data_IF_475522287374
#
_entry.id   IF_475522287374
#
_cell.length_a   1.000
_cell.length_b   1.000
_cell.length_c   1.000
_cell.angle_alpha   90.00
_cell.angle_beta   90.00
_cell.angle_gamma   90.00
#
_symmetry.space_group_name_H-M   'P 1'
#
loop_
_entity.id
_entity.type
_entity.pdbx_description
1 polymer ?
#
# COMPACT_ATOMS: atom_id res chain seq x y z
N UNK A 1 -35.41 -16.29 7.90
CA UNK A 1 -34.87 -16.63 6.77
C UNK A 1 -33.03 -17.12 6.62
N UNK A 2 -32.36 -18.17 6.64
CA UNK A 2 -31.31 -18.56 6.60
C UNK A 2 -30.26 -18.28 6.08
N UNK A 3 -29.71 -17.00 6.14
CA UNK A 3 -28.51 -16.50 5.07
C UNK A 3 -27.30 -18.10 4.94
N UNK A 4 -27.35 -18.55 3.56
CA UNK A 4 -26.30 -19.42 3.29
C UNK A 4 -25.04 -18.70 2.58
N UNK A 5 -23.83 -19.57 2.58
CA UNK A 5 -22.55 -18.51 1.98
C UNK A 5 -22.66 -18.30 0.48
N UNK A 6 -22.10 -17.40 0.27
CA UNK A 6 -21.98 -16.95 -1.49
C UNK A 6 -21.06 -17.77 -2.07
N UNK A 7 -21.81 -18.49 -2.99
CA UNK A 7 -20.90 -19.17 -4.31
C UNK A 7 -19.98 -18.46 -4.95
N UNK A 8 -18.29 -18.65 -5.37
CA UNK A 8 -17.67 -18.09 -5.79
C UNK A 8 -17.16 -18.85 -7.37
N UNK A 9 -17.09 -18.03 -8.53
CA UNK A 9 -16.41 -18.58 -9.74
C UNK A 9 -14.99 -18.97 -9.54
N UNK A 10 -14.59 -20.05 -10.62
CA UNK A 10 -13.25 -20.42 -10.61
C UNK A 10 -11.85 -19.46 -10.85
N UNK A 11 -10.91 -19.25 -10.30
CA UNK A 11 -10.13 -18.15 -10.45
C UNK A 11 -8.50 -18.98 -10.35
N UNK A 12 -7.73 -19.50 -11.98
CA UNK A 12 -6.73 -20.47 -11.60
C UNK A 12 -5.90 -19.45 -10.60
N UNK A 13 -4.85 -20.60 -9.82
CA UNK A 13 -4.03 -20.61 -9.51
C UNK A 13 -3.02 -21.65 -9.03
N UNK A 14 -1.44 -22.17 -9.81
CA UNK A 14 -0.29 -22.79 -9.62
C UNK A 14 0.10 -22.68 -8.57
N UNK A 15 0.77 -24.19 -8.37
CA UNK A 15 1.22 -24.21 -7.11
C UNK A 15 2.97 -23.89 -6.70
N UNK A 16 3.68 -22.90 -5.78
CA UNK A 16 4.79 -23.83 -5.19
C UNK A 16 5.13 -23.59 -3.86
N UNK A 17 6.35 -24.05 -3.38
CA UNK A 17 6.43 -24.18 -1.75
C UNK A 17 7.09 -23.44 -1.03
N UNK A 18 6.48 -23.45 0.13
CA UNK A 18 7.93 -23.24 1.38
C UNK A 18 9.21 -22.78 1.52
N UNK A 19 9.70 -21.70 2.58
CA UNK A 19 9.56 -22.27 4.05
C UNK A 19 9.91 -21.16 4.95
N UNK A 20 9.58 -21.15 6.27
CA UNK A 20 8.94 -20.07 7.23
C UNK A 20 10.50 -19.78 7.92
N UNK A 21 10.25 -19.05 9.23
CA UNK A 21 10.65 -18.38 10.60
C UNK A 21 9.98 -17.32 11.08
N UNK A 22 9.67 -17.21 12.35
CA UNK A 22 8.82 -16.43 12.93
C UNK A 22 8.76 -14.94 13.75
N UNK A 23 8.07 -13.89 13.15
CA UNK A 23 8.09 -12.81 14.33
C UNK A 23 6.27 -12.31 13.20
N UNK A 24 5.42 -12.10 13.44
CA UNK A 24 4.07 -11.01 13.35
C UNK A 24 4.12 -10.69 11.77
N UNK A 25 4.00 -10.95 10.53
CA UNK A 25 4.96 -10.53 9.37
C UNK A 25 3.89 -10.01 9.16
N UNK A 26 4.58 -8.80 8.79
CA UNK A 26 4.28 -7.63 7.45
C UNK A 26 3.87 -8.60 6.29
N UNK A 27 3.54 -8.11 5.44
CA UNK A 27 2.96 -8.96 4.21
C UNK A 27 4.48 -9.41 3.65
N UNK A 28 4.65 -11.11 3.66
CA UNK A 28 5.39 -11.40 3.33
C UNK A 28 5.78 -11.65 1.91
N UNK A 29 7.02 -11.26 1.23
CA UNK A 29 6.64 -11.15 -0.35
C UNK A 29 7.29 -12.62 -1.16
N UNK A 30 6.31 -12.86 -1.93
CA UNK A 30 6.80 -14.47 -2.68
C UNK A 30 8.32 -13.77 -3.44
N UNK A 31 9.39 -14.21 -3.57
CA UNK A 31 9.92 -14.33 -4.65
C UNK A 31 9.91 -14.12 -6.39
N UNK A 32 8.81 -15.09 -6.18
CA UNK A 32 8.29 -15.33 -7.45
C UNK A 32 8.00 -14.18 -8.32
N UNK A 33 9.28 -14.61 -9.46
CA UNK A 33 9.96 -13.62 -10.40
C UNK A 33 8.38 -13.15 -11.42
N UNK A 34 7.87 -13.86 -11.65
CA UNK A 34 6.26 -13.13 -12.35
C UNK A 34 5.33 -12.77 -11.16
N UNK A 35 4.92 -11.70 -11.80
CA UNK A 35 3.75 -10.75 -10.82
C UNK A 35 2.83 -11.01 -12.28
N UNK A 36 2.25 -10.99 -12.37
CA UNK A 36 0.76 -11.15 -13.47
C UNK A 36 0.62 -9.42 -13.86
N UNK A 37 1.46 -9.03 -13.68
CA UNK A 37 1.61 -7.23 -14.05
C UNK A 37 1.61 -7.31 -15.28
N UNK A 38 0.24 -6.52 -15.59
CA UNK A 38 -0.14 -6.51 -17.52
C UNK A 38 1.42 -6.13 -17.91
N UNK A 39 1.48 -5.98 -19.00
CA UNK A 39 2.61 -5.53 -20.21
C UNK A 39 2.38 -3.86 -20.37
N UNK A 40 3.36 -3.33 -20.09
CA UNK A 40 3.14 -1.67 -20.65
C UNK A 40 3.07 -1.45 -21.77
N UNK A 41 1.52 -1.28 -22.26
CA UNK A 41 1.25 -1.44 -24.15
C UNK A 41 0.39 0.25 -23.77
N UNK A 42 0.52 1.39 -23.01
CA UNK A 42 -0.07 2.66 -23.44
C UNK A 42 1.54 3.90 -23.52
N UNK A 43 1.39 4.39 -24.54
CA UNK A 43 2.28 5.26 -25.06
C UNK A 43 2.04 6.60 -24.55
N UNK A 44 3.00 7.49 -23.80
CA UNK A 44 2.60 8.61 -23.23
C UNK A 44 3.18 9.84 -23.60
N UNK A 45 3.21 11.35 -24.10
CA UNK A 45 3.99 12.21 -24.43
C UNK A 45 3.51 13.62 -23.88
N UNK A 46 4.48 14.00 -23.33
CA UNK A 46 4.79 15.46 -22.59
C UNK A 46 5.85 16.04 -23.01
N UNK A 47 5.49 17.51 -23.07
CA UNK A 47 6.24 18.23 -24.16
C UNK A 47 6.83 19.46 -23.38
N UNK A 48 7.74 20.16 -23.58
CA UNK A 48 7.51 21.99 -22.80
C UNK A 48 7.41 22.62 -25.01
N UNK A 49 6.96 23.63 -24.39
CA UNK A 49 6.93 24.52 -25.76
C UNK A 49 7.86 25.93 -25.39
N UNK A 50 8.02 26.37 -26.32
CA UNK A 50 8.88 28.21 -26.49
C UNK A 50 7.67 28.67 -26.56
N UNK A 51 7.97 30.31 -26.76
CA UNK A 51 6.72 31.13 -26.68
C UNK A 51 6.47 31.16 -28.04
N UNK A 52 7.12 30.82 -28.97
CA UNK A 52 6.61 30.84 -30.48
C UNK A 52 5.71 29.72 -30.93
N UNK A 53 4.98 28.35 -29.43
CA UNK A 53 4.57 27.20 -29.30
C UNK A 53 5.34 25.72 -30.38
N UNK A 54 6.66 25.85 -30.26
CA UNK A 54 7.00 24.78 -30.88
C UNK A 54 7.42 23.87 -29.65
N UNK A 55 7.06 22.80 -29.85
CA UNK A 55 8.05 21.67 -29.06
C UNK A 55 9.27 21.80 -29.12
N UNK A 56 10.03 21.92 -28.08
CA UNK A 56 11.25 21.94 -27.72
C UNK A 56 12.08 20.54 -26.61
N UNK A 57 11.33 19.97 -25.92
CA UNK A 57 11.88 18.69 -25.26
C UNK A 57 10.51 18.18 -25.47
N UNK A 58 10.46 16.80 -25.47
CA UNK A 58 9.86 15.84 -25.52
C UNK A 58 9.88 14.79 -24.84
N UNK A 59 9.09 14.54 -23.71
CA UNK A 59 9.82 13.34 -23.03
C UNK A 59 8.05 11.94 -23.54
N UNK A 60 8.65 10.87 -23.82
CA UNK A 60 8.04 10.05 -24.06
C UNK A 60 7.76 8.68 -23.82
N UNK A 61 6.98 8.06 -22.79
CA UNK A 61 7.52 6.75 -21.89
C UNK A 61 6.37 5.69 -22.06
N UNK A 62 6.04 4.42 -22.16
CA UNK A 62 5.05 3.69 -21.97
C UNK A 62 4.86 3.39 -20.49
N UNK A 63 3.41 3.34 -20.10
CA UNK A 63 2.84 3.01 -19.07
C UNK A 63 1.87 1.97 -18.95
N UNK A 64 0.98 1.74 -17.98
CA UNK A 64 0.04 0.37 -17.65
C UNK A 64 -1.19 1.34 -16.98
N UNK A 65 -1.27 2.58 -17.66
CA UNK A 65 -2.69 3.49 -17.49
C UNK A 65 -3.74 2.64 -17.92
N UNK A 66 -5.13 2.79 -17.55
CA UNK A 66 -6.09 2.33 -18.62
C UNK A 66 -6.39 2.83 -19.99
N UNK A 67 -5.88 3.94 -20.20
CA UNK A 67 -5.88 4.66 -21.19
C UNK A 67 -4.67 6.27 -21.61
N UNK A 68 -4.96 6.26 -22.82
CA UNK A 68 -3.43 7.58 -22.86
C UNK A 68 -3.73 8.58 -22.50
N UNK A 69 -4.90 8.91 -21.70
CA UNK A 69 -4.82 10.56 -21.25
C UNK A 69 -5.09 10.45 -19.86
N UNK A 70 -4.77 8.91 -19.46
CA UNK A 70 -4.89 9.01 -17.66
C UNK A 70 -3.03 8.98 -17.12
N UNK A 71 -3.34 9.66 -16.15
CA UNK A 71 -1.64 9.09 -15.36
C UNK A 71 -0.93 8.34 -15.82
N UNK A 72 0.22 8.44 -15.72
CA UNK A 72 0.89 7.36 -16.41
C UNK A 72 1.29 6.31 -14.99
N UNK A 73 1.05 5.15 -15.01
CA UNK A 73 0.70 3.94 -14.09
C UNK A 73 2.05 3.23 -13.94
N UNK A 74 2.83 3.32 -12.93
CA UNK A 74 4.01 2.22 -12.40
C UNK A 74 3.71 1.02 -11.38
N UNK A 75 4.33 0.06 -11.80
CA UNK A 75 3.96 -1.17 -10.71
C UNK A 75 5.68 -0.97 -9.87
N UNK A 76 5.54 -1.43 -8.80
CA UNK A 76 6.96 -1.86 -7.85
C UNK A 76 7.98 -2.97 -8.64
N UNK A 77 9.39 -2.16 -8.80
CA UNK A 77 10.05 -3.08 -9.25
C UNK A 77 10.34 -2.87 -11.10
N UNK A 78 9.04 -2.31 -11.54
CA UNK A 78 8.69 -2.39 -12.88
C UNK A 78 10.16 -1.14 -13.66
N UNK A 79 10.18 -1.62 -14.70
CA UNK A 79 11.17 -0.60 -15.60
C UNK A 79 9.94 0.74 -16.21
N UNK A 80 10.67 1.98 -15.96
CA UNK A 80 10.57 2.81 -16.27
C UNK A 80 11.27 2.95 -17.58
N UNK A 81 10.80 3.14 -18.79
CA UNK A 81 11.31 3.19 -19.78
C UNK A 81 10.52 4.34 -21.29
N UNK A 82 11.87 4.93 -21.75
CA UNK A 82 11.34 5.51 -22.46
C UNK A 82 12.30 6.08 -23.77
N UNK A 83 12.18 7.62 -24.35
CA UNK A 83 12.85 8.32 -24.99
C UNK A 83 12.55 9.59 -24.70
N UNK A 84 13.88 10.72 -24.42
CA UNK A 84 13.59 11.81 -24.54
C UNK A 84 13.98 12.79 -26.08
N UNK A 85 13.60 13.52 -26.72
CA UNK A 85 13.95 14.04 -27.43
C UNK A 85 14.13 15.49 -27.32
N UNK A 86 14.77 16.22 -27.78
CA UNK A 86 15.84 17.80 -27.47
C UNK A 86 15.64 18.65 -29.73
N UNK A 87 14.79 19.08 -29.24
CA UNK A 87 14.70 20.01 -30.87
C UNK A 87 15.25 21.46 -30.31
N UNK A 88 16.49 21.58 -30.82
CA UNK A 88 17.24 22.90 -30.95
C UNK A 88 17.23 23.48 -31.82
N UNK A 89 16.77 24.94 -32.67
CA UNK A 89 16.83 25.25 -33.70
C UNK A 89 18.28 26.41 -33.63
N UNK A 90 18.85 27.03 -32.32
CA UNK A 90 20.29 27.35 -32.41
C UNK A 90 20.82 26.82 -31.60
N UNK A 91 22.27 26.55 -31.71
CA UNK A 91 23.55 26.01 -30.61
C UNK A 91 23.38 26.53 -29.50
N UNK A 92 23.16 25.66 -28.46
CA UNK A 92 23.02 25.90 -27.24
C UNK A 92 23.56 25.54 -26.41
N UNK A 93 24.37 25.88 -25.53
CA UNK A 93 25.34 25.28 -24.53
C UNK A 93 23.82 24.38 -22.96
N UNK A 94 24.54 23.22 -23.33
CA UNK A 94 23.57 22.41 -22.24
C UNK A 94 25.04 21.59 -21.30
N UNK A 95 24.55 21.74 -20.16
CA UNK A 95 25.52 21.32 -19.06
C UNK A 95 25.00 20.19 -18.49
N UNK A 96 23.90 19.73 -18.53
CA UNK A 96 23.28 18.31 -18.23
C UNK A 96 21.79 18.25 -18.84
N UNK A 97 21.55 16.89 -18.70
CA UNK A 97 20.18 16.62 -19.04
C UNK A 97 19.92 15.19 -18.04
N UNK A 98 18.79 15.17 -17.19
CA UNK A 98 18.84 14.68 -16.38
C UNK A 98 17.04 14.06 -16.55
N UNK A 99 16.55 12.82 -15.68
CA UNK A 99 15.71 12.62 -16.02
C UNK A 99 15.76 11.63 -14.60
N UNK A 100 14.55 11.87 -13.80
CA UNK A 100 14.58 11.66 -12.47
C UNK A 100 13.05 11.40 -12.05
N UNK A 101 12.76 10.79 -10.91
CA UNK A 101 11.91 10.24 -10.25
C UNK A 101 12.26 10.93 -8.60
N UNK A 102 10.91 12.14 -8.31
CA UNK A 102 10.78 13.14 -7.53
C UNK A 102 9.42 12.34 -6.86
N UNK A 103 9.23 12.53 -5.18
CA UNK A 103 8.28 11.86 -4.31
C UNK A 103 7.87 13.52 -3.54
N UNK A 104 7.06 14.00 -3.65
CA UNK A 104 6.57 14.76 -2.66
C UNK A 104 5.49 14.32 -1.84
N UNK A 105 5.41 14.88 -0.75
CA UNK A 105 4.60 14.39 0.40
C UNK A 105 4.35 15.95 0.70
N UNK A 106 2.63 15.82 0.52
CA UNK A 106 1.82 17.34 1.10
C UNK A 106 1.13 16.75 2.30
N UNK A 107 1.14 17.79 3.22
CA UNK A 107 0.25 17.83 4.53
C UNK A 107 -0.12 19.45 4.88
N UNK A 108 -1.08 19.16 5.44
CA UNK A 108 -1.29 20.67 5.64
C UNK A 108 -1.43 21.50 6.36
N UNK A 109 -0.19 20.74 7.22
CA UNK A 109 0.47 21.35 8.34
C UNK A 109 2.06 22.60 7.58
N UNK A 110 2.55 22.00 6.02
CA UNK A 110 3.68 22.30 5.80
C UNK A 110 3.23 22.86 4.24
N UNK A 111 3.54 24.04 3.82
CA UNK A 111 3.72 24.48 2.71
C UNK A 111 4.58 24.75 2.09
N UNK A 112 5.78 23.56 3.03
CA UNK A 112 7.30 23.21 2.14
C UNK A 112 7.02 21.88 1.54
N UNK A 113 7.21 20.84 0.77
CA UNK A 113 7.32 19.84 0.10
C UNK A 113 8.60 19.52 0.38
N UNK A 114 9.06 18.46 1.05
CA UNK A 114 10.02 17.66 1.11
C UNK A 114 10.10 17.23 -0.10
N UNK A 115 11.11 17.24 -1.00
CA UNK A 115 11.36 16.69 -2.19
C UNK A 115 12.31 15.74 -2.32
N UNK A 116 12.04 14.30 -2.07
CA UNK A 116 13.78 13.21 -2.62
C UNK A 116 13.32 13.23 -4.07
N UNK A 117 14.90 12.67 -4.53
CA UNK A 117 14.91 12.59 -6.59
C UNK A 117 16.03 11.69 -6.51
N UNK A 118 15.94 10.50 -7.39
CA UNK A 118 16.48 9.80 -7.59
C UNK A 118 16.56 9.83 -9.10
N UNK A 119 18.26 10.20 -9.35
CA UNK A 119 18.37 10.37 -11.11
C UNK A 119 18.78 9.43 -12.05
N UNK A 120 18.51 9.21 -13.06
CA UNK A 120 19.21 8.27 -14.01
C UNK A 120 19.22 9.21 -15.32
N UNK A 121 20.12 8.78 -16.12
CA UNK A 121 20.78 9.95 -17.20
C UNK A 121 21.30 10.94 -16.68
N UNK A 122 22.32 11.16 -17.56
CA UNK A 122 23.64 11.93 -17.88
C UNK A 122 23.42 12.53 -18.88
N UNK A 123 23.09 13.06 -19.88
CA UNK A 123 23.07 13.08 -21.35
C UNK A 123 24.74 14.30 -21.45
N UNK A 124 24.63 14.10 -22.63
CA UNK A 124 25.81 14.93 -23.31
C UNK A 124 26.15 16.60 -22.61
N UNK A 125 27.31 16.83 -22.19
CA UNK A 125 27.75 18.02 -21.85
C UNK A 125 28.00 18.45 -23.26
N UNK A 126 27.58 19.65 -23.58
CA UNK A 126 28.52 20.81 -24.41
C UNK A 126 27.31 21.26 -25.63
N UNK A 127 27.93 21.81 -26.76
CA UNK A 127 26.66 22.92 -27.00
C UNK A 127 25.98 22.10 -28.49
N UNK A 128 24.89 22.16 -28.54
CA UNK A 128 24.28 21.03 -28.56
C UNK A 128 23.14 21.95 -29.95
N UNK A 129 23.10 21.56 -31.32
CA UNK A 129 21.83 21.96 -32.04
C UNK A 129 21.06 21.24 -32.73
N UNK A 130 19.96 21.21 -33.32
CA UNK A 130 19.26 20.52 -34.06
C UNK A 130 18.51 19.22 -33.50
N UNK A 131 17.99 18.17 -33.97
CA UNK A 131 17.28 17.07 -33.20
C UNK A 131 18.27 16.43 -32.42
N UNK A 132 18.07 15.50 -31.37
CA UNK A 132 18.75 14.68 -30.62
C UNK A 132 17.03 13.46 -30.17
N UNK A 133 17.63 12.07 -29.70
CA UNK A 133 16.95 11.21 -29.06
C UNK A 133 17.30 10.25 -28.17
N UNK A 134 17.45 10.00 -26.91
CA UNK A 134 17.85 9.31 -26.14
C UNK A 134 17.04 8.80 -25.71
N UNK A 135 17.12 7.22 -25.56
CA UNK A 135 16.55 6.40 -25.00
C UNK A 135 16.85 6.34 -23.48
N UNK A 136 15.89 6.42 -22.66
CA UNK A 136 16.11 6.03 -21.26
C UNK A 136 15.46 4.79 -20.47
N UNK A 137 15.79 4.00 -19.96
CA UNK A 137 15.57 2.81 -18.60
C UNK A 137 15.90 2.89 -17.26
N UNK A 138 14.87 2.77 -16.47
CA UNK A 138 15.37 2.60 -15.25
C UNK A 138 14.49 1.78 -14.70
N UNK A 139 15.00 1.39 -12.98
CA UNK A 139 13.82 0.87 -12.29
C UNK A 139 13.17 1.93 -11.17
N UNK A 140 12.15 1.75 -10.80
CA UNK A 140 11.69 2.52 -9.66
C UNK A 140 12.42 1.74 -8.29
N UNK A 141 12.84 2.67 -7.02
CA UNK A 141 13.97 1.66 -6.53
C UNK A 141 12.16 1.03 -5.35
N UNK A 142 12.79 -0.31 -5.09
CA UNK A 142 11.90 -0.92 -3.63
C UNK A 142 11.44 0.06 -2.23
N UNK A 143 12.30 0.55 -2.49
CA UNK A 143 12.41 1.73 -1.08
C UNK A 143 13.79 1.81 -1.03
N UNK A 144 13.96 3.15 0.19
CA UNK A 144 14.82 3.55 0.49
C UNK A 144 15.53 3.17 1.56
N UNK A 145 17.04 3.33 1.89
CA UNK A 145 17.66 3.48 3.16
C UNK A 145 18.18 4.79 3.96
N UNK A 146 17.23 5.14 4.94
CA UNK A 146 17.35 6.62 5.36
C UNK A 146 18.07 6.45 7.06
N UNK A 147 19.38 7.54 7.16
CA UNK A 147 19.66 7.19 8.34
C UNK A 147 18.62 7.44 9.12
N UNK A 148 18.66 6.58 10.92
CA UNK A 148 18.15 6.82 11.63
C UNK A 148 18.77 7.74 12.90
N UNK A 149 20.12 7.11 13.26
CA UNK A 149 20.66 7.90 13.80
C UNK A 149 22.30 7.36 13.83
N UNK A 150 22.74 8.32 14.43
CA UNK A 150 24.64 7.91 15.04
C UNK A 150 24.85 7.63 15.87
N UNK A 151 25.54 6.73 16.62
CA UNK A 151 25.57 6.96 18.13
C UNK A 151 27.10 7.22 18.45
N UNK A 152 27.13 7.44 19.63
CA UNK A 152 28.72 8.25 20.40
C UNK A 152 29.66 7.92 19.73
N UNK A 153 29.72 6.04 19.57
CA UNK A 153 30.58 5.80 18.50
C UNK A 153 31.33 5.54 17.32
N UNK A 154 29.81 6.88 16.92
CA UNK A 154 30.75 6.90 15.88
C UNK A 154 29.76 6.00 14.72
N UNK A 155 28.65 4.70 14.88
CA UNK A 155 28.17 4.11 14.60
C UNK A 155 26.36 4.52 13.79
N UNK A 156 26.99 3.96 12.31
CA UNK A 156 25.80 5.07 11.89
C UNK A 156 24.41 3.59 11.54
N UNK A 157 23.26 4.11 12.39
CA UNK A 157 22.02 3.16 11.49
C UNK A 157 21.66 3.51 10.59
N UNK A 158 21.07 3.00 10.29
CA UNK A 158 20.30 2.89 8.28
C UNK A 158 18.78 2.36 8.59
N UNK A 159 17.61 2.76 8.44
CA UNK A 159 16.46 2.19 8.27
C UNK A 159 15.95 1.54 6.89
N UNK A 160 15.76 0.52 6.42
CA UNK A 160 15.27 0.55 5.01
C UNK A 160 13.84 0.82 5.30
N UNK A 161 13.06 1.81 4.76
CA UNK A 161 11.77 1.69 4.23
C UNK A 161 11.37 1.59 2.86
N UNK A 162 10.05 1.36 2.49
CA UNK A 162 9.66 1.06 1.33
C UNK A 162 8.92 2.39 1.00
N UNK A 163 8.71 2.14 -0.45
CA UNK A 163 8.40 3.07 -1.02
C UNK A 163 6.61 3.17 -0.84
N UNK A 164 5.99 4.33 -0.45
CA UNK A 164 4.50 4.27 -0.32
C UNK A 164 3.62 4.29 -1.26
N UNK A 165 2.16 4.23 -1.41
CA UNK A 165 1.99 4.51 -2.96
C UNK A 165 1.43 5.63 -3.17
N UNK A 166 1.43 5.99 -4.34
CA UNK A 166 0.58 7.17 -4.97
C UNK A 166 -0.61 7.29 -4.00
N UNK A 167 -1.07 8.69 -3.16
CA UNK A 167 -2.23 8.21 -2.14
C UNK A 167 -2.39 9.73 -2.05
N UNK A 168 -3.55 9.96 -2.27
CA UNK A 168 -4.53 11.00 -1.95
C UNK A 168 -5.92 11.08 -1.54
N UNK A 169 -5.91 11.19 0.51
CA UNK A 169 -7.09 11.12 1.10
C UNK A 169 -7.90 12.71 1.33
N UNK A 170 -8.95 12.99 1.08
CA UNK A 170 -10.13 13.83 1.36
C UNK A 170 -9.50 14.24 2.50
N UNK A 171 -9.95 13.01 3.54
CA UNK A 171 -10.01 13.12 4.98
C UNK A 171 -8.57 13.16 6.03
N UNK A 172 -7.84 12.72 5.61
CA UNK A 172 -5.95 12.90 5.71
C UNK A 172 -5.85 13.96 5.66
N UNK A 173 -6.02 14.69 4.71
CA UNK A 173 -4.82 15.89 3.65
C UNK A 173 -3.05 15.62 3.40
N UNK A 174 -3.51 14.32 3.49
CA UNK A 174 -2.21 13.43 3.30
C UNK A 174 -1.88 12.99 1.16
N UNK A 175 -1.14 14.05 0.59
CA UNK A 175 -0.88 13.57 -0.45
C UNK A 175 0.37 12.60 -0.75
N UNK A 176 0.70 12.02 -1.11
CA UNK A 176 1.83 11.59 -1.74
C UNK A 176 1.43 11.45 -3.19
N UNK A 177 2.80 11.87 -4.03
CA UNK A 177 2.33 12.45 -5.54
C UNK A 177 3.88 11.91 -6.07
N UNK A 178 3.89 11.08 -7.14
CA UNK A 178 5.50 10.66 -7.32
C UNK A 178 5.55 11.49 -8.99
N UNK A 179 6.27 12.02 -9.76
CA UNK A 179 6.72 12.59 -10.25
C UNK A 179 7.75 12.35 -11.20
N UNK A 180 7.92 12.28 -12.89
CA UNK A 180 8.87 12.21 -13.44
C UNK A 180 9.20 13.18 -13.86
N UNK A 181 10.87 13.70 -13.70
CA UNK A 181 11.21 15.28 -13.78
C UNK A 181 12.24 15.19 -14.58
N UNK A 182 12.12 16.25 -16.15
CA UNK A 182 13.53 15.84 -16.80
C UNK A 182 13.80 17.23 -16.09
N UNK A 183 15.27 17.55 -15.85
CA UNK A 183 16.06 18.58 -16.01
C UNK A 183 16.86 18.83 -17.44
N UNK A 184 17.03 20.12 -17.58
CA UNK A 184 17.84 20.02 -18.91
C UNK A 184 18.59 22.15 -18.62
N UNK A 185 19.65 21.53 -17.59
CA UNK A 185 20.41 22.70 -17.01
C UNK A 185 21.48 23.32 -18.61
N UNK A 186 21.23 24.69 -18.57
CA UNK A 186 21.87 24.99 -19.80
C UNK A 186 23.16 26.01 -19.48
N UNK A 187 23.83 26.13 -19.78
CA UNK A 187 25.40 26.77 -19.49
C UNK A 187 24.97 28.23 -19.25
N UNK A 188 25.79 28.65 -17.97
CA UNK A 188 26.27 30.31 -17.90
C UNK A 188 24.95 30.63 -17.00
N UNK A 189 24.47 31.71 -17.27
CA UNK A 189 23.55 32.79 -15.87
C UNK A 189 22.28 32.19 -17.00
N UNK A 190 21.93 31.13 -17.66
CA UNK A 190 20.41 31.01 -17.91
C UNK A 190 19.63 29.90 -17.08
N UNK A 191 19.00 30.44 -16.85
CA UNK A 191 17.99 28.94 -16.13
C UNK A 191 17.55 27.95 -16.92
N UNK A 192 17.83 26.97 -16.09
CA UNK A 192 17.58 25.36 -16.39
C UNK A 192 16.20 25.23 -16.63
N UNK A 193 15.50 24.45 -17.45
CA UNK A 193 14.31 24.00 -17.57
C UNK A 193 13.81 23.03 -17.32
N UNK A 194 12.63 22.41 -16.64
CA UNK A 194 12.09 21.38 -15.96
C UNK A 194 10.35 21.05 -16.43
N UNK A 195 10.35 19.81 -16.68
CA UNK A 195 9.26 19.36 -17.25
C UNK A 195 8.88 18.34 -16.31
N UNK A 196 8.19 18.42 -15.44
CA UNK A 196 7.54 17.50 -14.27
C UNK A 196 6.04 16.88 -15.09
N UNK A 197 6.08 15.79 -15.40
CA UNK A 197 5.36 14.41 -15.24
C UNK A 197 4.59 13.92 -14.05
N UNK A 198 3.27 14.24 -13.55
CA UNK A 198 3.24 13.20 -12.13
C UNK A 198 2.40 11.56 -12.78
N UNK A 199 3.39 10.71 -12.16
CA UNK A 199 2.80 9.70 -12.14
C UNK A 199 1.71 8.64 -10.50
N UNK A 200 1.61 7.38 -11.25
CA UNK A 200 1.26 6.58 -10.40
C UNK A 200 2.43 5.72 -10.20
N UNK A 201 2.76 5.09 -8.41
CA UNK A 201 3.52 4.24 -8.34
C UNK A 201 2.51 3.68 -7.45
N UNK A 202 1.99 2.17 -8.00
CA UNK A 202 1.91 0.86 -7.02
C UNK A 202 2.93 0.26 -6.68
N UNK A 203 2.63 -0.26 -5.05
CA UNK A 203 3.52 -0.89 -4.15
C UNK A 203 2.84 -2.00 -4.55
N UNK A 204 3.75 -3.68 -4.62
CA UNK A 204 3.00 -4.61 -5.29
C UNK A 204 3.29 -5.32 -3.76
N UNK A 205 2.11 -6.10 -3.24
CA UNK A 205 2.08 -6.43 -2.19
C UNK A 205 0.77 -7.89 -2.41
N UNK A 206 1.18 -9.19 -2.36
CA UNK A 206 0.27 -10.28 -2.23
C UNK A 206 0.70 -11.11 -1.45
N UNK A 207 -0.27 -11.39 -0.66
CA UNK A 207 -0.01 -12.82 0.40
C UNK A 207 0.40 -13.50 0.22
N UNK A 208 1.35 -14.36 0.96
CA UNK A 208 1.46 -16.03 0.57
C UNK A 208 0.24 -16.28 0.27
N UNK A 209 0.68 -17.85 -0.74
CA UNK A 209 -0.41 -18.31 -1.27
C UNK A 209 -1.45 -19.44 0.19
N UNK A 210 -2.37 -19.54 -0.24
CA UNK A 210 -3.16 -19.89 1.19
C UNK A 210 -2.50 -21.67 1.34
N UNK A 211 -3.28 -22.07 2.66
CA UNK A 211 -2.91 -23.82 2.76
C UNK A 211 -3.37 -24.29 1.64
N UNK A 212 -2.74 -25.41 1.43
CA UNK A 212 -3.49 -26.31 0.35
C UNK A 212 -4.44 -27.29 0.35
N UNK A 213 -5.12 -27.09 1.89
CA UNK A 213 -6.72 -27.57 1.98
C UNK A 213 -7.56 -26.61 1.75
N UNK A 214 -6.96 -25.08 1.75
CA UNK A 214 -7.70 -23.76 1.57
C UNK A 214 -7.64 -23.85 -0.23
N UNK A 215 -6.77 -23.70 -0.61
CA UNK A 215 -6.55 -23.92 -2.05
C UNK A 215 -7.46 -24.88 -2.82
N UNK A 216 -7.33 -26.35 -2.10
CA UNK A 216 -8.18 -27.56 -2.79
C UNK A 216 -10.00 -27.12 -2.46
N UNK A 217 -10.45 -26.08 -1.35
CA UNK A 217 -11.53 -25.77 -0.97
C UNK A 217 -12.05 -25.01 -2.04
N UNK A 218 -11.17 -23.93 -2.47
CA UNK A 218 -11.28 -22.82 -3.84
C UNK A 218 -11.54 -23.83 -4.85
N UNK A 219 -10.73 -24.60 -5.24
CA UNK A 219 -10.91 -25.00 -6.68
C UNK A 219 -12.10 -26.20 -6.69
N UNK A 220 -12.09 -26.77 -5.44
CA UNK A 220 -13.51 -27.46 -5.61
C UNK A 220 -14.55 -26.56 -5.27
N UNK A 221 -14.98 -25.49 -4.91
CA UNK A 221 -16.07 -24.64 -4.71
C UNK A 221 -16.82 -25.51 -3.39
N UNK A 222 -15.86 -25.57 -2.01
CA UNK A 222 -16.52 -26.53 -1.29
C UNK A 222 -16.48 -25.67 -0.20
N UNK A 223 -16.89 -25.90 1.25
CA UNK A 223 -16.48 -25.05 2.55
C UNK A 223 -15.48 -25.26 2.60
N UNK A 224 -14.72 -23.82 3.10
CA UNK A 224 -13.37 -24.10 3.57
C UNK A 224 -13.21 -24.71 4.95
N UNK A 225 -12.11 -25.44 5.08
CA UNK A 225 -11.72 -26.12 6.20
C UNK A 225 -11.81 -24.94 7.35
N UNK A 226 -12.40 -25.51 8.52
CA UNK A 226 -12.25 -24.87 10.36
C UNK A 226 -10.78 -25.21 10.26
N UNK A 227 -10.43 -23.75 11.58
CA UNK A 227 -9.50 -23.70 12.25
C UNK A 227 -9.22 -25.20 12.75
N UNK A 228 -9.84 -26.44 13.16
CA UNK A 228 -9.73 -27.71 13.77
C UNK A 228 -9.03 -28.34 12.80
N UNK A 229 -9.84 -28.41 11.39
CA UNK A 229 -8.83 -29.31 10.02
C UNK A 229 -7.67 -28.41 9.48
N UNK A 230 -7.63 -27.56 9.11
CA UNK A 230 -6.25 -26.43 9.02
C UNK A 230 -5.83 -25.31 9.72
N UNK A 231 -5.55 -25.61 11.07
CA UNK A 231 -5.45 -24.96 11.88
C UNK A 231 -4.04 -23.68 11.40
N UNK A 232 -3.37 -24.27 10.61
CA UNK A 232 -2.17 -23.16 9.80
C UNK A 232 -2.83 -22.08 8.89
N UNK A 233 -3.77 -22.52 8.18
CA UNK A 233 -4.32 -21.39 7.51
C UNK A 233 -5.30 -20.26 8.30
N UNK A 234 -5.61 -20.46 9.60
CA UNK A 234 -6.25 -19.71 10.29
C UNK A 234 -5.19 -19.02 11.65
N UNK A 235 -5.98 -17.69 11.95
CA UNK A 235 -4.85 -17.06 12.77
C UNK A 235 -6.09 -16.88 14.09
N UNK A 236 -5.68 -16.71 15.46
CA UNK A 236 -7.00 -16.91 16.56
C UNK A 236 -6.10 -15.59 17.45
N UNK A 237 -6.78 -14.81 17.41
CA UNK A 237 -6.80 -13.16 18.55
C UNK A 237 -6.19 -14.05 20.18
N UNK A 238 -5.60 -13.04 20.58
CA UNK A 238 -5.55 -13.38 21.90
C UNK A 238 -7.51 -13.56 22.73
N UNK A 239 -8.22 -14.20 23.52
CA UNK A 239 -9.32 -13.66 23.98
C UNK A 239 -9.27 -12.56 24.75
N UNK A 240 -10.10 -11.68 24.46
CA UNK A 240 -10.69 -10.36 24.56
C UNK A 240 -11.84 -10.55 25.75
N UNK A 241 -11.99 -9.62 27.08
CA UNK A 241 -12.50 -9.93 27.95
C UNK A 241 -13.52 -8.75 27.46
N UNK A 242 -14.82 -8.90 27.55
CA UNK A 242 -16.43 -7.73 27.48
C UNK A 242 -16.90 -7.89 28.63
N UNK A 243 -16.84 -6.67 28.64
CA UNK A 243 -17.56 -6.56 30.05
C UNK A 243 -19.11 -5.75 29.62
N UNK A 244 -20.31 -6.05 30.46
CA UNK A 244 -21.33 -5.06 29.60
C UNK A 244 -22.30 -5.58 30.68
N UNK A 245 -23.71 -4.77 30.55
CA UNK A 245 -25.19 -4.86 31.41
C UNK A 245 -26.40 -5.58 30.32
N UNK A 246 -26.77 -6.56 31.09
CA UNK A 246 -28.40 -7.10 30.28
C UNK A 246 -29.33 -6.59 30.95
N UNK A 247 -30.54 -6.41 30.41
CA UNK A 247 -31.47 -5.92 30.99
C UNK A 247 -31.31 -4.08 31.98
N UNK A 248 -30.23 -3.55 31.62
CA UNK A 248 -29.77 -2.48 32.88
C UNK A 248 -29.59 -2.71 33.87
N UNK A 249 -29.56 -4.13 34.54
CA UNK A 249 -29.40 -4.85 35.91
C UNK A 249 -27.84 -5.84 35.93
N UNK A 250 -28.36 -6.47 34.88
CA UNK A 250 -27.66 -7.67 35.00
C UNK A 250 -26.30 -7.28 34.90
N UNK A 251 -24.93 -7.25 35.57
CA UNK A 251 -23.33 -7.27 34.68
C UNK A 251 -23.21 -8.45 34.10
N UNK A 252 -22.47 -8.57 32.94
CA UNK A 252 -22.34 -10.02 32.54
C UNK A 252 -20.29 -9.54 32.11
N UNK A 253 -19.94 -10.87 31.80
CA UNK A 253 -18.92 -10.66 31.34
C UNK A 253 -18.65 -12.04 30.55
N UNK A 254 -18.05 -11.50 29.22
CA UNK A 254 -17.78 -12.71 28.23
C UNK A 254 -16.34 -12.31 27.47
N UNK A 255 -15.94 -13.48 27.36
CA UNK A 255 -14.62 -13.85 26.78
C UNK A 255 -14.85 -13.89 25.18
N UNK A 256 -14.25 -12.97 24.06
CA UNK A 256 -14.44 -12.90 22.66
C UNK A 256 -13.36 -13.40 22.33
N UNK A 257 -13.50 -14.39 21.21
CA UNK A 257 -12.36 -14.90 20.67
C UNK A 257 -12.00 -14.57 19.10
N UNK A 258 -11.51 -14.28 18.43
CA UNK A 258 -11.76 -13.91 16.67
C UNK A 258 -10.55 -14.95 16.03
N UNK A 259 -11.24 -15.80 15.46
CA UNK A 259 -10.06 -16.31 14.78
C UNK A 259 -10.48 -16.09 13.10
N UNK A 260 -9.53 -16.02 12.29
CA UNK A 260 -9.51 -15.10 11.03
C UNK A 260 -8.42 -15.95 10.07
N UNK A 261 -8.63 -15.77 8.40
CA UNK A 261 -7.54 -16.01 7.57
C UNK A 261 -7.39 -14.56 7.20
N UNK A 262 -5.94 -15.01 6.65
CA UNK A 262 -5.11 -14.58 5.46
C UNK A 262 -5.51 -14.31 4.13
N UNK A 263 -5.73 -13.31 3.19
CA UNK A 263 -6.16 -12.51 1.80
C UNK A 263 -7.25 -12.64 2.12
N UNK A 264 -7.74 -12.07 0.68
CA UNK A 264 -8.98 -11.66 -0.16
C UNK A 264 -10.14 -12.97 -0.55
N UNK A 265 -11.22 -13.36 0.47
CA UNK A 265 -11.65 -12.88 1.12
C UNK A 265 -11.24 -13.63 2.61
N UNK A 266 -11.62 -12.11 3.87
CA UNK A 266 -11.06 -12.95 4.92
C UNK A 266 -12.49 -13.41 5.37
N UNK A 267 -12.14 -14.74 5.96
CA UNK A 267 -13.07 -15.40 6.99
C UNK A 267 -13.13 -15.34 8.18
N UNK A 268 -13.84 -15.11 8.81
CA UNK A 268 -14.13 -14.94 10.13
C UNK A 268 -14.70 -15.91 11.33
N UNK A 269 -14.59 -16.09 12.44
CA UNK A 269 -15.20 -17.09 13.16
C UNK A 269 -15.07 -16.15 14.77
N UNK A 270 -15.95 -16.05 15.04
CA UNK A 270 -15.93 -15.64 16.43
C UNK A 270 -16.66 -16.48 17.68
N UNK A 271 -15.79 -16.63 18.75
CA UNK A 271 -16.12 -17.40 19.59
C UNK A 271 -17.03 -16.48 21.15
N UNK A 272 -17.64 -16.70 21.53
CA UNK A 272 -18.11 -15.62 22.32
C UNK A 272 -18.42 -16.68 23.50
N UNK A 273 -17.52 -17.19 24.89
CA UNK A 273 -17.71 -17.85 26.26
C UNK A 273 -18.25 -16.61 27.57
N UNK A 274 -19.38 -17.42 27.87
CA UNK A 274 -19.81 -16.53 28.89
C UNK A 274 -20.09 -17.72 29.90
N UNK A 275 -20.43 -17.32 31.28
CA UNK A 275 -21.32 -18.15 32.21
C UNK A 275 -22.61 -17.93 32.46
N UNK A 276 -23.20 -16.64 31.63
CA UNK A 276 -24.77 -16.30 31.67
C UNK A 276 -25.07 -16.82 30.23
N UNK A 277 -26.27 -17.85 30.22
CA UNK A 277 -26.44 -18.45 29.31
C UNK A 277 -27.60 -17.85 28.27
N UNK A 278 -28.63 -16.95 29.39
CA UNK A 278 -29.62 -16.08 28.96
C UNK A 278 -29.06 -15.15 27.81
N UNK A 279 -27.74 -14.84 28.34
CA UNK A 279 -26.64 -13.44 27.42
C UNK A 279 -26.52 -14.44 25.73
N UNK A 280 -26.28 -15.68 26.10
CA UNK A 280 -25.77 -16.27 24.80
C UNK A 280 -26.27 -16.65 24.02
N UNK A 281 -27.89 -16.81 24.50
CA UNK A 281 -29.32 -16.90 23.88
C UNK A 281 -29.71 -15.62 23.21
N UNK A 282 -29.40 -14.70 23.43
CA UNK A 282 -29.76 -13.43 22.94
C UNK A 282 -28.55 -12.77 21.58
N UNK A 283 -27.61 -13.67 22.00
CA UNK A 283 -26.69 -13.23 20.64
C UNK A 283 -27.62 -13.94 19.20
N UNK A 284 -27.65 -12.53 18.32
CA UNK A 284 -27.72 -12.86 16.91
C UNK A 284 -26.63 -12.93 15.77
N UNK A 285 -26.52 -13.03 14.61
CA UNK A 285 -25.68 -11.85 13.84
C UNK A 285 -25.52 -11.40 13.51
N UNK A 286 -26.46 -10.46 13.66
CA UNK A 286 -27.02 -8.54 14.31
C UNK A 286 -26.07 -8.14 15.52
N UNK A 287 -25.94 -8.69 16.37
CA UNK A 287 -24.92 -8.42 17.69
C UNK A 287 -23.81 -8.18 17.67
N UNK A 288 -23.29 -8.54 16.73
CA UNK A 288 -21.55 -8.35 16.30
C UNK A 288 -21.17 -7.81 14.97
N UNK A 289 -20.44 -6.26 15.50
CA UNK A 289 -19.64 -5.34 14.36
C UNK A 289 -18.66 -5.88 14.64
N UNK A 290 -17.70 -6.38 13.43
CA UNK A 290 -16.30 -6.29 13.09
C UNK A 290 -16.23 -5.63 11.92
N UNK A 291 -15.31 -4.95 11.84
CA UNK A 291 -14.79 -3.80 10.84
C UNK A 291 -13.74 -4.12 10.57
N UNK A 292 -12.95 -4.29 9.11
CA UNK A 292 -11.87 -3.29 8.92
C UNK A 292 -11.10 -2.07 8.57
N UNK A 293 -10.51 -1.75 9.17
CA UNK A 293 -10.15 -0.35 9.69
C UNK A 293 -8.69 0.22 8.62
N UNK A 294 -9.09 1.06 8.40
CA UNK A 294 -7.47 1.74 7.96
C UNK A 294 -7.08 3.26 9.17
N UNK A 295 -5.84 2.51 9.14
CA UNK A 295 -4.84 3.66 10.05
C UNK A 295 -4.33 4.08 9.06
N UNK A 296 -4.35 5.78 9.09
CA UNK A 296 -3.39 6.75 8.21
C UNK A 296 -2.58 7.52 9.86
N UNK A 297 -1.19 7.22 9.50
CA UNK A 297 -0.03 8.30 10.60
C UNK A 297 0.53 9.04 10.06
N UNK A 298 0.29 10.42 9.95
CA UNK A 298 1.49 10.99 9.40
C UNK A 298 1.66 12.38 10.86
N UNK A 299 3.12 12.94 10.72
CA UNK A 299 3.55 13.50 11.72
C UNK A 299 4.55 14.51 10.94
N UNK A 300 5.23 15.40 11.75
CA UNK A 300 6.21 16.44 10.79
C UNK A 300 7.56 16.02 12.26
N UNK A 301 8.76 16.28 11.84
CA UNK A 301 9.79 16.68 12.28
C UNK A 301 9.63 17.87 12.48
N UNK A 302 9.05 18.07 13.79
CA UNK A 302 8.85 19.94 13.74
C UNK A 302 10.16 20.39 14.11
N UNK A 303 10.46 21.42 12.98
CA UNK A 303 11.37 22.35 12.91
C UNK A 303 11.87 22.83 14.09
N UNK A 304 12.25 22.11 15.09
CA UNK A 304 12.81 23.13 16.34
C UNK A 304 14.32 23.33 16.41
N UNK A 305 14.83 24.31 16.77
CA UNK A 305 16.18 24.63 17.43
C UNK A 305 16.27 23.31 18.46
N UNK A 306 17.86 23.20 18.19
CA UNK A 306 18.26 21.77 19.12
C UNK A 306 18.43 21.93 20.43
N UNK A 307 17.54 22.62 20.93
CA UNK A 307 17.58 22.69 22.57
C UNK A 307 15.86 21.96 22.95
N UNK A 308 15.18 21.65 22.37
CA UNK A 308 14.15 21.29 22.61
C UNK A 308 13.72 19.88 22.52
N UNK A 309 14.64 19.02 22.65
CA UNK A 309 14.56 17.61 22.84
C UNK A 309 13.84 16.78 23.81
N UNK A 310 12.46 17.27 24.18
CA UNK A 310 11.63 16.46 24.84
C UNK A 310 9.78 16.71 24.71
N UNK A 311 9.60 17.16 23.18
CA UNK A 311 8.35 16.91 23.19
C UNK A 311 8.44 15.70 21.73
N UNK A 312 7.71 15.00 22.12
CA UNK A 312 7.64 13.80 20.66
C UNK A 312 7.06 14.15 19.99
N UNK A 313 7.62 13.81 18.44
CA UNK A 313 6.81 13.99 17.42
C UNK A 313 5.71 13.90 17.33
N UNK A 314 4.42 14.87 16.91
CA UNK A 314 2.96 14.93 17.23
C UNK A 314 2.35 14.17 15.90
N UNK A 315 2.24 12.83 16.29
CA UNK A 315 1.84 11.84 15.53
C UNK A 315 0.40 11.99 15.73
N UNK A 316 -0.11 12.39 14.24
CA UNK A 316 -1.65 12.61 13.83
C UNK A 316 -1.92 11.42 13.18
N UNK A 317 -2.94 10.65 14.28
CA UNK A 317 -3.75 9.05 13.37
C UNK A 317 -4.99 8.97 12.97
N UNK A 318 -5.58 8.58 11.52
CA UNK A 318 -6.76 9.17 11.27
C UNK A 318 -7.46 7.61 11.01
N UNK A 319 -8.43 7.30 11.63
CA UNK A 319 -8.83 5.93 11.66
C UNK A 319 -10.10 5.88 10.54
N UNK A 320 -10.35 5.37 9.28
CA UNK A 320 -11.63 5.37 8.26
C UNK A 320 -12.01 3.30 8.25
N UNK A 321 -13.25 3.11 8.71
CA UNK A 321 -14.05 2.13 8.22
C UNK A 321 -13.63 1.68 6.40
N UNK A 322 -13.23 0.48 6.18
CA UNK A 322 -13.23 0.34 4.54
C UNK A 322 -14.13 -0.82 4.46
N UNK A 323 -14.44 -1.93 5.41
CA UNK A 323 -15.24 -2.75 4.97
C UNK A 323 -15.75 -3.54 6.37
N UNK A 324 -17.26 -4.13 6.58
CA UNK A 324 -17.54 -4.37 7.70
C UNK A 324 -18.64 -5.96 7.61
N UNK A 325 -17.84 -6.70 8.45
CA UNK A 325 -18.11 -8.24 8.70
C UNK A 325 -19.72 -8.72 8.30
N UNK A 326 -20.04 -9.67 7.64
CA UNK A 326 -21.43 -10.12 7.54
C UNK A 326 -21.46 -11.29 8.12
N UNK A 327 -22.01 -11.66 8.94
CA UNK A 327 -22.02 -12.90 9.82
C UNK A 327 -23.32 -13.72 9.91
N UNK A 328 -23.31 -14.61 9.83
CA UNK A 328 -24.24 -16.42 9.94
C UNK A 328 -23.55 -17.19 11.22
N UNK A 329 -24.91 -17.98 11.87
CA UNK A 329 -25.09 -18.72 12.95
C UNK A 329 -24.37 -20.01 12.07
N UNK A 330 -23.07 -20.86 13.07
CA UNK A 330 -22.66 -21.86 12.96
C UNK A 330 -23.39 -22.80 13.21
N UNK A 331 -24.05 -23.83 12.90
CA UNK A 331 -24.78 -25.09 13.66
C UNK A 331 -23.61 -26.31 14.08
N UNK A 332 -22.70 -25.47 15.27
CA UNK A 332 -22.26 -26.74 15.68
C UNK A 332 -23.25 -27.85 16.40
N UNK A 333 -23.23 -29.33 16.26
CA UNK A 333 -23.97 -30.06 17.56
C UNK A 333 -22.81 -30.30 18.52
N UNK A 334 -21.71 -30.08 18.50
CA UNK A 334 -20.94 -29.98 19.76
C UNK A 334 -20.39 -28.51 20.38
N UNK A 335 -21.17 -27.82 20.18
CA UNK A 335 -20.91 -26.43 21.08
C UNK A 335 -21.14 -26.28 22.63
N UNK A 336 -20.18 -25.93 22.95
CA UNK A 336 -20.92 -26.13 25.15
C UNK A 336 -21.61 -25.30 25.42
N UNK A 337 -22.66 -25.64 26.16
CA UNK A 337 -23.56 -24.68 26.60
C UNK A 337 -23.15 -23.25 26.41
N UNK A 338 -22.20 -23.15 27.02
CA UNK A 338 -21.58 -21.69 27.59
C UNK A 338 -20.53 -21.13 26.64
N UNK A 339 -20.59 -21.31 25.13
CA UNK A 339 -20.10 -20.54 24.12
C UNK A 339 -21.06 -20.72 22.68
N UNK A 340 -21.42 -19.93 21.96
CA UNK A 340 -21.80 -19.00 21.17
C UNK A 340 -20.21 -18.63 19.70
N UNK A 341 -21.09 -19.08 19.05
CA UNK A 341 -19.82 -19.12 17.73
C UNK A 341 -20.70 -18.93 16.41
N UNK A 342 -19.95 -18.27 15.91
CA UNK A 342 -20.59 -17.61 14.87
C UNK A 342 -19.63 -17.55 13.58
N UNK A 343 -19.78 -17.30 12.25
CA UNK A 343 -18.99 -17.36 11.18
C UNK A 343 -19.30 -16.21 10.17
N UNK A 344 -18.48 -15.43 9.70
CA UNK A 344 -18.59 -14.49 8.90
C UNK A 344 -17.34 -13.84 7.97
N UNK A 345 -17.92 -13.25 6.95
CA UNK A 345 -16.32 -12.62 6.27
C UNK A 345 -16.50 -11.07 5.93
N UNK A 346 -15.32 -10.92 5.72
CA UNK A 346 -14.92 -9.48 5.75
C UNK A 346 -14.39 -9.20 3.81
N UNK A 347 -14.74 -8.77 3.05
CA UNK A 347 -14.67 -8.62 1.62
C UNK A 347 -13.32 -7.18 1.95
N UNK A 348 -11.94 -7.62 1.26
CA UNK A 348 -11.48 -6.01 1.56
C UNK A 348 -11.68 -5.64 -0.17
N UNK A 349 -12.09 -3.98 0.40
CA UNK A 349 -11.92 -3.38 -1.08
C UNK A 349 -10.96 -3.26 -2.11
N UNK A 350 -11.71 -3.31 -3.55
CA UNK A 350 -10.12 -3.48 -4.62
C UNK A 350 -9.49 -2.15 -4.33
N UNK A 351 -9.98 -0.51 -3.57
CA UNK A 351 -9.37 0.26 -3.65
C UNK A 351 -8.42 0.57 -1.94
N UNK A 352 -8.65 -0.55 -1.49
CA UNK A 352 -7.99 -1.21 -0.18
C UNK A 352 -6.42 -0.94 -0.56
N UNK A 353 -5.81 0.33 -0.29
CA UNK A 353 -4.34 0.94 -0.11
C UNK A 353 -3.88 -0.16 0.48
N UNK A 354 -1.95 -0.79 0.36
CA UNK A 354 -1.77 -1.48 1.04
C UNK A 354 -0.66 -1.12 1.68
N UNK A 355 -0.47 -1.51 3.20
CA UNK A 355 0.27 -1.16 4.03
C UNK A 355 1.86 -0.87 3.92
N UNK A 356 2.15 0.55 4.60
CA UNK A 356 3.08 0.92 4.57
C UNK A 356 3.69 1.75 5.48
N UNK A 357 4.95 2.17 5.91
CA UNK A 357 5.57 2.60 6.89
C UNK A 357 6.51 3.49 6.62
N UNK A 358 6.93 4.83 6.32
CA UNK A 358 7.95 5.56 6.32
C UNK A 358 8.20 6.76 7.34
N UNK A 359 9.30 6.49 7.57
CA UNK A 359 9.14 7.37 9.08
C UNK A 359 7.90 7.96 9.84
N UNK A 360 7.61 9.25 9.79
CA UNK A 360 6.41 9.58 10.57
C UNK A 360 5.44 9.28 9.20
N UNK A 361 4.93 8.40 8.53
CA UNK A 361 4.26 8.60 7.60
C UNK A 361 3.86 6.83 7.86
N UNK A 362 2.21 6.51 7.53
CA UNK A 362 2.14 5.12 7.88
C UNK A 362 0.85 5.01 7.79
N UNK A 363 0.45 3.99 6.79
CA UNK A 363 -0.95 3.50 6.42
C UNK A 363 -1.07 1.48 7.06
N UNK A 364 -2.10 1.51 7.71
CA UNK A 364 -2.27 -0.03 8.18
C UNK A 364 -3.59 0.05 7.90
N UNK A 365 -4.08 -1.23 7.98
CA UNK A 365 -5.19 -2.11 7.34
C UNK A 365 -5.11 -3.59 8.40
#
# INVERSE_FOLDING_TARGET
MVSTPPAYPLGFAAASQLDVSQALPGYTRTVGLEWDVPAADRHHKFHLTKKTGERWLTLSLTSRAATVADTPTFFQGGDVSGSLQLQLDNEELVDGITVAVSVVKYTTSDKSPGSSEASSVAARRGRLQGRYDWPYSFRLPKGVSILSSITTNAEVERQSYRLPPSFSDEHSNVIIQYSLVVRVDRGGLRKGSKLVVPIVYVPLARPGPPTILRQLAYQQCITIPGPDVDPVGWKTSEPVKVEGTLFKTIQLEALCTLTYTRGAPIHLIISIRSNNRQFLDLLTPQSMHVALLQHITFGDEGNQPRFSRRLSAQITMKTRSLAVATWWRVSNPATSSDVRTFAGEVLIPDDAVPACRILHYGHEV
#
